data_IF_751962213545
#
_entry.id   IF_751962213545
#
_cell.length_a   1.000
_cell.length_b   1.000
_cell.length_c   1.000
_cell.angle_alpha   90.00
_cell.angle_beta   90.00
_cell.angle_gamma   90.00
#
_symmetry.space_group_name_H-M   'P 1'
#
loop_
_entity.id
_entity.type
_entity.pdbx_description
1 polymer ?
#
# COMPACT_ATOMS: atom_id res chain seq x y z
N UNK A 1 22.29 -15.01 1.21
CA UNK A 1 20.91 -14.66 0.69
C UNK A 1 20.17 -15.34 1.23
N UNK A 2 20.37 -16.82 1.36
CA UNK A 2 19.82 -18.49 1.48
C UNK A 2 19.63 -18.32 3.22
N UNK A 3 19.79 -17.72 3.84
CA UNK A 3 19.45 -17.85 5.62
C UNK A 3 18.61 -16.19 5.61
N UNK A 4 18.71 -15.02 4.87
CA UNK A 4 17.86 -13.96 4.99
C UNK A 4 16.58 -13.99 4.22
N UNK A 5 16.41 -14.81 2.95
CA UNK A 5 15.35 -15.84 2.49
C UNK A 5 14.25 -16.70 3.62
N UNK A 6 15.02 -17.43 4.28
CA UNK A 6 14.24 -18.47 5.29
C UNK A 6 13.68 -17.46 6.54
N UNK A 7 14.44 -16.44 7.06
CA UNK A 7 14.01 -15.78 7.85
C UNK A 7 13.07 -14.40 7.49
N UNK A 8 12.84 -14.53 6.54
CA UNK A 8 11.20 -13.61 6.06
C UNK A 8 10.12 -14.90 5.52
N UNK A 9 10.49 -16.18 4.81
CA UNK A 9 9.38 -17.09 4.78
C UNK A 9 9.23 -17.31 6.03
N UNK A 10 9.83 -17.48 7.47
CA UNK A 10 9.42 -18.15 8.32
C UNK A 10 8.51 -16.91 9.25
N UNK A 11 8.64 -15.70 9.07
CA UNK A 11 8.35 -14.38 9.13
C UNK A 11 6.74 -14.43 8.83
N UNK A 12 6.48 -14.24 7.70
CA UNK A 12 5.46 -14.10 6.50
C UNK A 12 4.89 -15.16 7.45
N UNK A 13 5.08 -16.46 7.42
CA UNK A 13 4.48 -17.76 7.86
C UNK A 13 3.42 -17.40 9.58
N UNK A 14 4.37 -16.97 10.35
CA UNK A 14 4.40 -17.16 11.58
C UNK A 14 2.98 -15.80 11.51
N UNK A 15 3.25 -14.53 10.53
CA UNK A 15 2.54 -13.71 10.85
C UNK A 15 1.17 -13.75 10.37
N UNK A 16 1.14 -14.33 8.94
CA UNK A 16 -0.03 -15.05 8.68
C UNK A 16 -0.89 -15.65 9.56
N UNK A 17 0.10 -17.07 10.59
CA UNK A 17 -1.10 -17.83 11.07
C UNK A 17 -1.58 -16.69 12.32
N UNK A 18 -0.71 -15.81 13.36
CA UNK A 18 -1.52 -15.48 14.15
C UNK A 18 -2.78 -14.36 13.24
N UNK A 19 -2.56 -14.22 12.53
CA UNK A 19 -3.72 -12.99 11.12
C UNK A 19 -4.88 -13.97 11.52
N UNK A 20 -4.63 -15.19 10.82
CA UNK A 20 -5.83 -15.97 10.54
C UNK A 20 -6.46 -16.50 11.62
N UNK A 21 -5.46 -16.81 12.92
CA UNK A 21 -6.39 -16.98 14.51
C UNK A 21 -6.89 -15.96 15.11
N UNK A 22 -6.58 -14.65 15.25
CA UNK A 22 -7.46 -13.52 14.91
C UNK A 22 -8.24 -13.27 14.53
N UNK A 23 -8.95 -13.37 12.90
CA UNK A 23 -9.58 -13.57 12.69
C UNK A 23 -10.64 -14.78 12.78
N UNK A 24 -10.45 -15.84 12.48
CA UNK A 24 -10.99 -17.03 13.28
C UNK A 24 -12.23 -16.36 14.97
N UNK A 25 -10.67 -15.91 15.82
CA UNK A 25 -11.15 -15.73 17.52
C UNK A 25 -12.67 -13.98 17.14
N UNK A 26 -12.59 -13.44 15.86
CA UNK A 26 -13.08 -12.49 15.53
C UNK A 26 -14.74 -12.98 15.18
N UNK A 27 -14.75 -14.34 14.83
CA UNK A 27 -15.65 -15.08 13.87
C UNK A 27 -15.93 -14.33 12.69
N UNK A 28 -14.34 -14.59 11.82
CA UNK A 28 -14.39 -14.08 10.65
C UNK A 28 -13.47 -14.78 9.81
N UNK A 29 -13.87 -15.04 8.37
CA UNK A 29 -13.12 -16.00 7.67
C UNK A 29 -11.69 -15.31 7.37
N UNK A 30 -10.82 -15.90 7.39
CA UNK A 30 -8.94 -15.61 7.23
C UNK A 30 -9.08 -15.09 5.89
N UNK A 31 -9.67 -15.22 4.72
CA UNK A 31 -9.41 -14.89 3.45
C UNK A 31 -10.20 -13.49 3.55
N UNK A 32 -10.84 -13.11 4.44
CA UNK A 32 -11.43 -11.96 4.33
C UNK A 32 -10.60 -10.26 5.56
N UNK A 33 -9.38 -11.19 5.18
CA UNK A 33 -8.30 -10.29 6.20
C UNK A 33 -7.39 -10.15 5.20
N UNK A 34 -6.42 -9.05 4.59
CA UNK A 34 -5.94 -8.83 3.72
C UNK A 34 -4.46 -8.61 4.79
N UNK A 35 -3.18 -9.10 4.64
CA UNK A 35 -1.94 -8.26 5.34
C UNK A 35 -1.18 -7.56 4.00
N UNK A 36 -0.51 -6.65 4.43
CA UNK A 36 0.12 -5.34 3.85
C UNK A 36 1.52 -5.34 4.46
N UNK A 37 2.16 -5.62 3.21
CA UNK A 37 3.93 -5.79 3.76
C UNK A 37 3.83 -4.38 3.31
N UNK A 38 4.88 -3.52 4.53
CA UNK A 38 5.09 -1.98 4.54
C UNK A 38 6.27 -2.41 3.75
N UNK A 39 6.89 -1.95 2.69
CA UNK A 39 8.01 -2.28 2.17
C UNK A 39 9.07 -1.12 1.69
N UNK A 40 8.34 0.18 2.33
CA UNK A 40 9.07 1.48 2.49
C UNK A 40 10.46 1.12 2.87
N UNK A 41 11.71 1.75 2.42
CA UNK A 41 13.15 1.76 3.03
C UNK A 41 13.74 0.34 2.89
N UNK A 42 13.00 -0.60 1.77
CA UNK A 42 13.18 -2.17 2.09
C UNK A 42 13.87 -1.94 0.10
N UNK A 43 15.02 -2.86 0.15
CA UNK A 43 15.28 -2.72 -1.40
C UNK A 43 14.41 -3.71 -2.19
N UNK A 44 14.10 -3.95 -3.74
CA UNK A 44 13.45 -4.95 -4.54
C UNK A 44 13.81 -6.24 -4.38
N UNK A 45 14.75 -6.54 -4.03
CA UNK A 45 15.69 -7.78 -3.94
C UNK A 45 14.60 -8.40 -2.55
N UNK A 46 14.32 -7.69 -1.35
CA UNK A 46 13.77 -7.99 -0.04
C UNK A 46 12.85 -8.62 -0.31
N UNK A 47 11.58 -6.98 -0.95
CA UNK A 47 10.29 -7.28 -1.33
C UNK A 47 9.97 -8.53 -2.19
N UNK A 48 10.55 -8.89 -3.08
CA UNK A 48 10.88 -9.94 -3.80
C UNK A 48 10.89 -11.14 -3.12
N UNK A 49 11.46 -11.35 -2.06
CA UNK A 49 11.77 -12.87 -1.31
C UNK A 49 10.78 -12.40 -0.13
N UNK A 50 9.22 -11.98 0.10
CA UNK A 50 8.28 -11.08 0.60
C UNK A 50 7.61 -12.01 0.01
N UNK A 51 7.17 -11.51 -1.78
CA UNK A 51 6.15 -11.68 -2.44
C UNK A 51 6.43 -13.35 -2.78
N UNK A 52 7.60 -13.65 -2.75
CA UNK A 52 7.92 -15.37 -2.92
C UNK A 52 7.38 -15.93 -1.44
N UNK A 53 7.51 -15.61 -0.35
CA UNK A 53 6.79 -16.36 0.68
C UNK A 53 5.37 -15.94 0.93
N UNK A 54 4.79 -15.07 0.16
CA UNK A 54 3.21 -15.75 -0.32
C UNK A 54 2.67 -13.57 0.19
N UNK A 55 2.96 -12.84 0.20
CA UNK A 55 2.90 -11.53 0.42
C UNK A 55 2.10 -11.39 -1.09
N UNK A 56 0.84 -10.67 -0.17
CA UNK A 56 0.48 -10.33 -2.37
C UNK A 56 -0.34 -8.89 -2.26
N UNK A 57 0.26 -8.12 -0.96
CA UNK A 57 -0.26 -6.67 -1.07
C UNK A 57 1.31 -5.97 -0.40
N UNK A 58 1.50 -4.53 -1.47
CA UNK A 58 2.75 -4.71 -0.48
C UNK A 58 1.82 -2.50 -0.45
N UNK A 59 2.60 -2.38 0.17
CA UNK A 59 2.53 -0.43 0.53
C UNK A 59 3.95 0.40 0.32
N UNK A 60 3.64 1.34 -0.26
CA UNK A 60 4.47 2.35 -0.46
C UNK A 60 4.25 3.27 -0.13
N UNK A 61 5.37 4.26 0.85
CA UNK A 61 4.96 5.45 1.31
C UNK A 61 5.56 6.81 0.48
N UNK A 62 6.91 6.64 -0.27
CA UNK A 62 7.08 7.82 -1.50
C UNK A 62 7.27 7.49 -2.83
N UNK A 63 6.39 8.42 -3.50
CA UNK A 63 6.05 8.11 -4.86
C UNK A 63 7.56 8.25 -5.99
N UNK A 64 8.29 8.42 -5.14
CA UNK A 64 10.15 8.74 -5.71
C UNK A 64 10.82 7.21 -5.01
N UNK A 65 10.82 6.98 -4.36
CA UNK A 65 11.16 5.27 -3.74
C UNK A 65 9.89 4.27 -4.50
N UNK A 66 8.86 4.67 -4.93
CA UNK A 66 8.04 3.66 -5.77
C UNK A 66 8.85 3.45 -7.32
N UNK A 67 9.22 4.83 -7.70
CA UNK A 67 9.62 4.75 -9.04
C UNK A 67 10.92 4.17 -9.25
N UNK A 68 11.08 3.91 -8.29
CA UNK A 68 13.01 3.53 -8.36
C UNK A 68 13.02 1.83 -7.80
N UNK A 69 12.11 1.36 -7.96
CA UNK A 69 11.88 -0.11 -7.48
C UNK A 69 10.93 -0.60 -8.56
N UNK A 70 9.95 -0.02 -8.97
CA UNK A 70 8.20 -0.63 -9.27
C UNK A 70 9.12 -1.44 -10.67
N UNK A 71 9.72 -1.13 -11.60
CA UNK A 71 10.35 -2.52 -12.56
C UNK A 71 11.45 -3.57 -12.19
N UNK A 72 11.48 -3.38 -10.76
CA UNK A 72 12.40 -4.37 -10.17
C UNK A 72 11.54 -5.54 -9.41
N UNK A 73 10.01 -5.24 -8.99
CA UNK A 73 9.07 -5.94 -8.24
C UNK A 73 8.60 -6.83 -8.97
N UNK A 74 8.22 -8.10 -8.46
CA UNK A 74 7.63 -9.23 -8.90
C UNK A 74 5.67 -8.75 -9.21
N UNK A 75 5.37 -7.84 -9.31
CA UNK A 75 4.13 -6.91 -9.27
C UNK A 75 2.74 -7.92 -9.97
N UNK A 76 3.29 -8.83 -10.71
CA UNK A 76 2.61 -9.84 -11.35
C UNK A 76 1.61 -10.81 -10.33
N UNK A 77 2.27 -10.96 -9.00
CA UNK A 77 2.06 -11.82 -7.94
C UNK A 77 1.95 -10.81 -6.78
N UNK A 78 1.81 -9.50 -6.45
CA UNK A 78 1.43 -8.61 -5.43
C UNK A 78 0.96 -6.91 -6.12
N UNK A 79 -0.40 -6.68 -5.97
CA UNK A 79 -0.89 -5.33 -5.74
C UNK A 79 -0.08 -4.71 -5.23
N UNK A 80 -0.18 -3.07 -5.11
CA UNK A 80 0.56 -2.55 -4.73
C UNK A 80 -0.21 -0.98 -4.17
N UNK A 81 -0.33 -1.00 -2.97
CA UNK A 81 -1.07 0.44 -2.85
C UNK A 81 0.28 1.42 -2.08
N UNK A 82 -0.63 3.12 -2.58
CA UNK A 82 0.11 3.91 -2.06
C UNK A 82 -0.54 4.51 -0.63
N UNK A 83 0.72 4.13 0.39
CA UNK A 83 -0.24 4.60 1.90
C UNK A 83 0.42 6.07 2.22
N UNK A 84 1.16 6.56 1.90
CA UNK A 84 2.04 7.77 2.03
C UNK A 84 0.95 8.91 1.87
N UNK A 85 1.81 10.05 2.32
CA UNK A 85 1.81 11.40 2.18
C UNK A 85 1.93 11.55 0.81
N UNK A 86 0.55 11.75 -0.49
CA UNK A 86 0.68 11.86 -2.14
C UNK A 86 0.63 13.57 -2.29
N UNK A 87 2.10 14.21 -2.77
CA UNK A 87 2.03 15.24 -3.07
C UNK A 87 1.06 15.60 -4.52
N UNK A 88 0.66 16.65 -4.71
CA UNK A 88 -0.29 16.35 -6.12
C UNK A 88 0.89 16.82 -7.35
N UNK A 89 1.92 17.45 -7.38
CA UNK A 89 2.86 17.22 -8.48
C UNK A 89 2.91 15.93 -8.49
N UNK A 90 3.41 14.76 -7.49
CA UNK A 90 3.53 13.23 -7.47
C UNK A 90 2.84 12.38 -8.35
N UNK A 91 1.44 12.81 -8.45
CA UNK A 91 0.27 11.70 -8.70
C UNK A 91 0.41 11.09 -10.30
N UNK A 92 0.97 11.93 -11.08
CA UNK A 92 1.51 11.46 -12.33
C UNK A 92 2.59 10.10 -12.40
N UNK A 93 3.03 10.05 -11.31
CA UNK A 93 4.21 8.67 -10.95
C UNK A 93 4.05 7.93 -10.12
N UNK A 94 2.30 7.94 -9.74
CA UNK A 94 1.32 7.00 -8.58
C UNK A 94 0.54 6.46 -9.78
N UNK A 95 -0.34 6.79 -10.21
CA UNK A 95 -1.66 6.62 -11.00
C UNK A 95 -1.01 5.57 -12.30
N UNK A 96 -1.81 4.89 -12.05
CA UNK A 96 -1.64 3.11 -13.14
C UNK A 96 -0.43 2.49 -12.24
N UNK A 97 0.34 2.66 -11.84
CA UNK A 97 1.11 1.74 -10.97
C UNK A 97 0.74 1.35 -9.84
N UNK A 98 -0.18 1.51 -9.12
CA UNK A 98 -0.84 1.67 -8.21
C UNK A 98 -2.31 0.98 -7.77
N UNK A 99 -2.71 -0.23 -7.47
CA UNK A 99 -4.42 -0.48 -7.54
C UNK A 99 -4.99 0.26 -6.63
N UNK A 100 -4.33 1.02 -5.20
CA UNK A 100 -5.19 1.83 -4.72
C UNK A 100 -4.04 3.06 -3.92
N UNK A 101 -4.91 4.38 -3.72
CA UNK A 101 -4.54 5.07 -2.72
C UNK A 101 -4.87 5.60 -1.84
N UNK A 102 -4.36 5.25 -0.63
CA UNK A 102 -5.22 5.08 0.75
C UNK A 102 -4.98 6.24 1.92
N UNK A 103 -4.53 7.40 1.12
CA UNK A 103 -4.26 8.96 1.65
C UNK A 103 -4.88 9.89 0.84
N UNK A 104 -6.12 9.88 0.43
CA UNK A 104 -6.58 11.24 -0.25
C UNK A 104 -6.96 11.84 0.75
N UNK A 105 -6.38 12.93 1.15
CA UNK A 105 -6.54 13.73 2.23
C UNK A 105 -7.33 15.12 1.78
N UNK A 106 -7.52 15.58 0.68
CA UNK A 106 -7.80 16.68 -0.11
C UNK A 106 -8.76 16.53 -1.03
N UNK A 107 -9.57 17.70 -1.44
CA UNK A 107 -10.63 17.10 -2.74
C UNK A 107 -9.68 17.68 -3.83
N UNK A 108 -8.49 18.81 -3.77
CA UNK A 108 -7.36 18.78 -4.60
C UNK A 108 -6.59 17.57 -5.17
N UNK A 109 -6.58 17.11 -3.92
CA UNK A 109 -5.58 15.74 -4.72
C UNK A 109 -6.95 14.64 -5.29
N UNK A 110 -7.89 14.84 -4.30
CA UNK A 110 -8.78 13.95 -5.43
C UNK A 110 -8.88 14.11 -7.45
N UNK A 111 -9.00 15.41 -7.25
CA UNK A 111 -9.41 15.77 -8.59
C UNK A 111 -7.71 15.92 -9.47
N UNK A 112 -6.73 15.92 -8.50
CA UNK A 112 -5.33 15.09 -9.44
C UNK A 112 -5.61 13.83 -9.59
N UNK A 113 -5.74 13.11 -9.15
CA UNK A 113 -5.88 11.68 -9.14
C UNK A 113 -6.83 11.85 -10.59
N UNK A 114 -7.94 11.68 -10.42
CA UNK A 114 -8.75 11.54 -11.47
C UNK A 114 -8.89 11.66 -12.68
N UNK A 115 -8.16 13.20 -12.40
CA UNK A 115 -7.27 13.50 -14.54
C UNK A 115 -6.63 12.84 -14.90
N UNK A 116 -5.46 12.33 -14.18
CA UNK A 116 -4.87 11.48 -14.42
C UNK A 116 -5.40 10.60 -14.69
N UNK A 117 -6.06 9.52 -14.00
CA UNK A 117 -6.89 8.06 -13.89
C UNK A 117 -7.01 8.13 -15.35
N UNK A 118 -8.44 9.62 -15.89
CA UNK A 118 -8.79 9.43 -17.13
C UNK A 118 -7.80 9.71 -18.23
N UNK A 119 -7.31 10.12 -18.11
CA UNK A 119 -5.64 10.78 -18.79
C UNK A 119 -4.86 9.21 -19.40
N UNK A 120 -4.81 8.05 -18.90
CA UNK A 120 -4.37 7.11 -18.92
C UNK A 120 -5.13 6.02 -18.98
N UNK A 121 -6.54 6.36 -19.01
CA UNK A 121 -7.64 5.43 -18.97
C UNK A 121 -7.49 4.45 -18.11
N UNK A 122 -7.40 4.56 -16.72
CA UNK A 122 -7.50 3.08 -15.68
C UNK A 122 -8.34 3.72 -14.57
N UNK A 123 -8.73 3.04 -13.75
CA UNK A 123 -9.24 2.74 -12.84
C UNK A 123 -8.42 3.17 -11.49
N UNK A 124 -8.12 4.16 -10.34
CA UNK A 124 -8.19 3.65 -9.42
C UNK A 124 -8.60 4.01 -7.71
N UNK A 125 -8.60 3.43 -7.23
CA UNK A 125 -9.34 3.00 -5.81
C UNK A 125 -8.78 3.64 -5.27
N UNK A 126 -9.36 4.84 -4.35
CA UNK A 126 -9.06 5.80 -3.36
C UNK A 126 -9.21 5.40 -2.07
N UNK A 127 -8.58 5.83 -0.78
CA UNK A 127 -9.73 6.11 0.72
C UNK A 127 -9.28 7.17 0.84
N UNK A 128 -10.42 7.76 1.32
CA UNK A 128 -10.38 9.32 1.74
C UNK A 128 -10.24 9.11 3.37
N UNK A 129 -8.68 10.05 3.42
CA UNK A 129 -7.93 10.24 4.63
C UNK A 129 -8.52 11.12 5.51
N UNK A 130 -8.98 10.50 6.48
CA UNK A 130 -9.53 11.35 7.82
C UNK A 130 -8.60 11.86 9.03
N UNK A 131 -8.85 13.08 9.57
CA UNK A 131 -7.75 13.55 10.72
C UNK A 131 -8.84 13.55 11.90
N UNK A 132 -9.62 12.22 12.17
CA UNK A 132 -9.71 11.91 13.58
C UNK A 132 -9.37 12.44 14.91
N UNK A 133 -8.32 12.29 15.00
CA UNK A 133 -7.36 12.82 16.42
C UNK A 133 -7.24 14.23 16.14
N UNK A 134 -7.09 15.73 15.17
CA UNK A 134 -7.37 16.79 14.84
C UNK A 134 -5.80 16.83 15.08
N UNK A 135 -4.72 16.23 15.09
CA UNK A 135 -3.16 15.85 14.65
C UNK A 135 -2.74 17.25 13.72
N UNK A 136 -2.44 18.21 14.14
CA UNK A 136 -1.63 19.24 12.98
C UNK A 136 -0.58 18.84 12.10
N UNK A 137 0.05 17.56 12.51
CA UNK A 137 1.44 16.95 11.87
C UNK A 137 0.42 15.97 11.07
N UNK A 138 -0.21 15.36 11.12
CA UNK A 138 -1.25 14.72 10.56
C UNK A 138 -2.05 15.21 8.62
N UNK A 139 -2.47 14.39 7.82
CA UNK A 139 -2.70 14.45 6.90
C UNK A 139 -4.07 13.86 7.05
N UNK A 140 -5.52 14.73 6.26
CA UNK A 140 -6.84 14.14 6.30
C UNK A 140 -7.39 15.42 6.42
N UNK A 141 -8.77 14.74 5.73
CA UNK A 141 -10.18 16.09 5.95
C UNK A 141 -10.33 16.36 7.44
N UNK A 142 -11.02 17.76 7.92
CA UNK A 142 -11.79 17.29 8.88
C UNK A 142 -13.00 16.28 8.96
N UNK A 143 -13.18 15.60 9.92
CA UNK A 143 -14.67 15.09 10.05
C UNK A 143 -15.45 15.54 9.27
N UNK A 144 -15.91 17.06 9.70
CA UNK A 144 -17.16 17.63 9.32
C UNK A 144 -16.72 17.63 7.85
N UNK A 145 -16.11 17.31 7.16
CA UNK A 145 -15.72 17.61 5.38
C UNK A 145 -15.95 16.45 4.70
N UNK A 146 -16.08 15.10 5.17
CA UNK A 146 -16.35 14.28 4.88
C UNK A 146 -17.60 13.81 4.58
#
# INVERSE_FOLDING_TARGET
>A
MEKLSNNIAENVKRIRWELDEAAVAAGRKPEEVQLMAVTKTQSATLVNLAIAAGIDLLGENRAQELMEKYEDYHKEHADIHFIGHLQTNKVKQVVGKVKMIESVGSLKLAREISKFSQKMDVTTEVLVQINIGDEDTKGGIAPSQC
#
